data_IF_389087169962
#
_entry.id   IF_389087169962
#
_cell.length_a   1.000
_cell.length_b   1.000
_cell.length_c   1.000
_cell.angle_alpha   90.00
_cell.angle_beta   90.00
_cell.angle_gamma   90.00
#
_symmetry.space_group_name_H-M   'P 1'
#
loop_
_entity.id
_entity.type
_entity.pdbx_description
1 polymer ?
#
# COMPACT_ATOMS: atom_id res chain seq x y z
N UNK A 1 12.90 0.73 23.64
CA UNK A 1 13.12 0.05 23.57
C UNK A 1 13.89 0.20 22.74
N UNK A 2 14.11 -0.15 22.48
CA UNK A 2 14.63 -0.21 22.12
C UNK A 2 15.05 0.32 21.02
N UNK A 3 15.37 -0.20 20.15
CA UNK A 3 15.30 0.04 19.49
C UNK A 3 15.91 -0.07 18.90
N UNK A 4 16.44 -0.30 19.07
CA UNK A 4 16.70 -0.65 18.57
C UNK A 4 17.06 -0.96 17.21
N UNK A 5 16.97 -2.34 17.05
CA UNK A 5 17.07 -2.59 15.65
C UNK A 5 16.34 -2.12 14.97
N UNK A 6 15.22 -1.95 15.66
CA UNK A 6 13.79 -1.73 14.93
C UNK A 6 14.57 -0.18 13.85
N UNK A 7 15.35 0.65 14.71
CA UNK A 7 15.99 1.70 14.00
C UNK A 7 16.29 1.76 12.58
N UNK A 8 16.56 0.41 11.88
CA UNK A 8 17.62 0.37 10.60
C UNK A 8 17.13 1.23 9.96
N UNK A 9 17.57 1.95 9.55
CA UNK A 9 17.17 2.91 8.38
C UNK A 9 17.20 2.12 7.12
N UNK A 10 17.58 1.31 6.93
CA UNK A 10 17.70 0.82 5.18
C UNK A 10 16.29 -0.25 5.42
N UNK A 11 15.74 -0.72 6.58
CA UNK A 11 14.49 -1.67 6.76
C UNK A 11 13.15 -1.29 7.41
N UNK A 12 12.97 -0.21 7.67
CA UNK A 12 11.70 0.60 8.17
C UNK A 12 10.81 -0.06 7.82
N UNK A 13 10.58 -0.03 6.84
CA UNK A 13 9.32 -0.81 5.80
C UNK A 13 8.88 -2.16 6.28
N UNK A 14 9.84 -3.12 6.82
CA UNK A 14 10.03 -4.58 6.69
C UNK A 14 9.14 -4.71 7.95
N UNK A 15 10.03 -4.36 9.09
CA UNK A 15 8.92 -5.19 10.29
C UNK A 15 8.50 -4.31 11.41
N UNK A 16 8.17 -3.15 11.21
CA UNK A 16 7.60 -2.36 12.42
C UNK A 16 6.11 -2.02 11.85
N UNK A 17 6.26 -1.46 10.69
CA UNK A 17 5.05 -1.36 10.60
C UNK A 17 3.97 -1.79 11.02
N UNK A 18 3.54 -3.19 10.90
CA UNK A 18 2.49 -3.96 11.42
C UNK A 18 2.64 -4.40 12.76
N UNK A 19 3.81 -4.27 13.15
CA UNK A 19 4.25 -4.63 14.77
C UNK A 19 3.80 -3.60 15.31
N UNK A 20 4.21 -2.38 14.73
CA UNK A 20 3.96 -1.00 15.51
C UNK A 20 2.14 -0.94 15.92
N UNK A 21 1.45 -1.32 14.61
CA UNK A 21 0.04 -1.95 14.61
C UNK A 21 -0.57 -2.33 15.96
N UNK A 22 0.05 -3.27 16.27
CA UNK A 22 -0.37 -4.98 16.98
C UNK A 22 0.28 -3.96 18.34
N UNK A 23 1.16 -3.52 18.63
CA UNK A 23 1.71 -3.25 19.90
C UNK A 23 0.69 -1.83 20.89
N UNK A 24 0.07 -1.62 20.00
CA UNK A 24 -1.07 -0.56 20.56
C UNK A 24 -1.57 -1.48 21.49
N UNK A 25 -1.57 -2.85 22.11
CA UNK A 25 -2.22 -3.39 23.03
C UNK A 25 -1.29 -4.11 23.60
N UNK A 26 -1.43 -3.88 24.93
CA UNK A 26 -0.33 -4.15 26.05
C UNK A 26 0.18 -5.44 26.18
N UNK A 27 -1.14 -6.06 25.44
CA UNK A 27 -0.64 -7.78 25.37
C UNK A 27 -0.05 -7.87 24.20
N UNK A 28 0.85 -8.32 23.81
CA UNK A 28 1.48 -8.92 22.52
C UNK A 28 1.11 -10.42 21.93
N UNK A 29 0.30 -10.37 20.96
CA UNK A 29 -0.34 -11.51 20.34
C UNK A 29 1.30 -12.02 19.79
N UNK A 30 1.37 -13.41 19.67
CA UNK A 30 2.33 -13.98 18.71
C UNK A 30 1.68 -13.69 17.27
N UNK A 31 2.32 -13.55 15.97
CA UNK A 31 1.82 -13.17 14.85
C UNK A 31 2.31 -14.31 14.34
N UNK A 32 1.57 -15.06 13.25
CA UNK A 32 1.72 -15.70 12.94
C UNK A 32 1.61 -15.62 10.98
N UNK A 33 2.22 -15.67 10.27
CA UNK A 33 1.95 -14.86 8.85
C UNK A 33 1.94 -16.76 8.20
N UNK A 34 0.92 -16.78 7.54
CA UNK A 34 0.92 -17.90 6.41
C UNK A 34 -0.03 -17.22 5.15
N UNK A 35 0.01 -18.34 3.91
CA UNK A 35 -0.36 -18.00 2.82
C UNK A 35 -1.15 -18.86 2.74
N UNK A 36 -2.45 -18.52 1.68
CA UNK A 36 -3.59 -19.24 1.00
C UNK A 36 -2.93 -19.88 0.02
N UNK A 37 -3.85 -21.27 -0.36
CA UNK A 37 -3.71 -22.16 -1.47
C UNK A 37 -3.40 -21.29 -2.53
N UNK A 38 -4.33 -20.14 -2.42
CA UNK A 38 -4.68 -18.94 -3.58
C UNK A 38 -3.50 -17.61 -3.74
N UNK A 39 -2.68 -17.76 -2.85
CA UNK A 39 -2.30 -16.21 -2.87
C UNK A 39 -1.50 -16.16 -4.10
N UNK A 40 -1.39 -15.08 -3.82
CA UNK A 40 -0.27 -14.38 -5.30
C UNK A 40 0.16 -13.30 -5.41
N UNK A 41 1.53 -13.35 -5.88
CA UNK A 41 2.13 -12.35 -6.09
C UNK A 41 2.17 -11.44 -7.61
N UNK A 42 1.42 -10.40 -7.94
CA UNK A 42 1.41 -9.59 -8.85
C UNK A 42 2.41 -8.44 -8.94
N UNK A 43 1.96 -7.88 -10.25
CA UNK A 43 3.19 -6.55 -10.78
C UNK A 43 1.66 -5.60 -10.54
N UNK A 44 1.40 -4.81 -10.13
CA UNK A 44 0.43 -3.41 -10.54
C UNK A 44 0.54 -2.52 -10.08
N UNK A 45 0.29 -1.52 -11.84
CA UNK A 45 0.85 0.09 -11.78
C UNK A 45 -0.37 0.21 -12.29
N UNK A 46 -1.81 0.25 -11.49
CA UNK A 46 -2.83 1.23 -11.63
C UNK A 46 -3.59 0.31 -10.48
N UNK A 47 -4.03 1.52 -9.43
CA UNK A 47 -5.15 1.37 -8.26
C UNK A 47 -6.20 2.21 -8.41
N UNK A 48 -7.59 1.78 -8.67
CA UNK A 48 -8.50 2.40 -8.75
C UNK A 48 -8.73 2.11 -7.15
N UNK A 49 -9.74 3.32 -6.52
CA UNK A 49 -10.75 3.04 -5.16
C UNK A 49 -11.49 3.68 -5.12
N UNK A 50 -12.77 2.91 -4.47
CA UNK A 50 -14.12 3.10 -4.05
C UNK A 50 -14.41 3.30 -2.86
N UNK A 51 -14.82 4.11 -2.45
CA UNK A 51 -15.32 4.03 -1.11
C UNK A 51 -16.76 4.30 -0.64
N UNK A 52 -17.15 3.30 0.52
CA UNK A 52 -18.60 3.76 1.16
C UNK A 52 -18.65 4.17 2.44
N UNK A 53 -19.66 3.77 2.97
CA UNK A 53 -19.58 3.91 4.54
C UNK A 53 -19.20 2.79 4.93
N UNK A 54 -19.47 1.58 4.44
CA UNK A 54 -18.90 0.33 5.26
C UNK A 54 -17.68 -0.13 4.70
N UNK A 55 -16.68 0.21 3.73
CA UNK A 55 -15.55 -0.28 3.08
C UNK A 55 -14.94 0.28 1.62
N UNK A 56 -13.40 0.30 2.24
CA UNK A 56 -12.88 0.80 0.79
C UNK A 56 -12.58 -0.45 -0.19
N UNK A 57 -12.93 -0.42 -1.57
CA UNK A 57 -12.42 -1.19 -2.52
C UNK A 57 -11.44 -0.69 -3.50
N UNK A 58 -10.64 -1.74 -3.15
CA UNK A 58 -9.38 -0.60 -4.06
C UNK A 58 -8.87 -2.68 -5.08
N UNK A 59 -9.09 -1.94 -6.18
CA UNK A 59 -8.56 -2.68 -7.93
C UNK A 59 -7.34 -2.00 -8.30
N UNK A 60 -6.74 -3.51 -8.59
CA UNK A 60 -5.44 -3.26 -8.95
C UNK A 60 -5.22 -3.89 -10.41
N UNK A 61 -4.59 -3.18 -10.93
CA UNK A 61 -4.59 -3.52 -12.76
C UNK A 61 -3.49 -3.37 -13.55
N UNK A 62 -3.09 -3.76 -14.44
CA UNK A 62 -1.82 -3.60 -15.64
C UNK A 62 -2.49 -2.48 -16.75
N UNK A 63 -1.64 -1.42 -16.65
CA UNK A 63 -1.77 -0.47 -17.89
C UNK A 63 -1.40 -1.12 -18.61
N UNK A 64 -1.98 -1.15 -20.23
CA UNK A 64 -1.75 -2.20 -20.84
C UNK A 64 -1.14 -0.96 -21.91
N UNK A 65 -2.34 0.06 -22.75
CA UNK A 65 -1.92 1.21 -23.30
C UNK A 65 -2.51 2.06 -23.11
N UNK A 66 -1.63 2.95 -23.47
CA UNK A 66 -1.81 4.52 -23.18
C UNK A 66 -1.28 5.37 -24.52
N UNK A 67 -2.90 6.47 -24.54
CA UNK A 67 -2.17 7.14 -25.72
C UNK A 67 -3.21 8.23 -25.21
N UNK A 68 -2.82 9.32 -26.96
CA UNK A 68 -3.85 10.92 -25.84
C UNK A 68 -5.52 10.10 -25.77
N UNK A 69 -6.16 9.52 -26.50
CA UNK A 69 -7.67 9.56 -26.41
C UNK A 69 -7.95 8.11 -25.96
N UNK A 70 -7.10 7.11 -25.56
CA UNK A 70 -7.31 5.73 -24.90
C UNK A 70 -6.05 5.40 -24.28
N UNK A 71 -6.61 5.12 -23.10
CA UNK A 71 -6.27 4.43 -21.83
C UNK A 71 -6.57 3.30 -21.47
N UNK A 72 -6.13 1.87 -21.86
CA UNK A 72 -6.60 0.62 -21.14
C UNK A 72 -5.70 -0.05 -19.88
N UNK A 73 -6.64 -0.11 -19.29
CA UNK A 73 -6.50 -1.12 -17.94
C UNK A 73 -6.58 -2.70 -17.42
N UNK A 74 -5.91 -3.29 -17.54
CA UNK A 74 -6.24 -4.89 -17.31
C UNK A 74 -6.37 -4.68 -15.83
N UNK A 75 -7.71 -5.02 -14.97
CA UNK A 75 -7.99 -5.30 -13.50
C UNK A 75 -7.36 -6.73 -13.57
N UNK A 76 -6.81 -7.24 -12.36
CA UNK A 76 -6.77 -8.64 -11.85
C UNK A 76 -6.86 -8.94 -10.47
N UNK A 77 -7.14 -7.75 -9.84
CA UNK A 77 -7.46 -8.14 -7.90
C UNK A 77 -8.53 -6.85 -7.69
N UNK A 78 -9.13 -7.17 -6.65
CA UNK A 78 -9.97 -6.50 -6.41
C UNK A 78 -10.11 -6.59 -4.58
N UNK A 79 -9.60 -5.67 -3.65
CA UNK A 79 -9.83 -6.58 -2.49
C UNK A 79 -10.54 -5.29 -1.77
N UNK A 80 -10.90 -5.28 -0.43
CA UNK A 80 -12.01 -4.66 0.04
C UNK A 80 -11.76 -4.77 1.63
N UNK A 81 -11.19 -2.92 1.98
CA UNK A 81 -10.48 -3.13 3.08
C UNK A 81 -11.91 -2.44 4.21
N UNK A 82 -12.00 -3.11 5.57
CA UNK A 82 -12.44 -1.89 6.18
C UNK A 82 -12.03 -0.16 6.58
N UNK A 83 -12.51 0.26 6.86
CA UNK A 83 -12.02 1.70 7.14
C UNK A 83 -11.10 1.62 7.79
N UNK A 84 -11.04 0.87 8.97
CA UNK A 84 -9.56 1.16 10.05
C UNK A 84 -8.60 0.78 9.08
N UNK A 85 -8.62 -0.43 8.28
CA UNK A 85 -7.43 -1.17 7.44
C UNK A 85 -6.59 -0.23 6.81
N UNK A 86 -7.97 0.24 5.49
CA UNK A 86 -7.34 1.30 4.91
C UNK A 86 -6.78 2.82 5.43
N UNK A 87 -7.35 2.98 6.71
CA UNK A 87 -6.41 3.79 7.36
C UNK A 87 -5.34 3.77 7.90
N UNK A 88 -4.99 2.48 8.13
CA UNK A 88 -4.05 1.72 8.41
C UNK A 88 -2.78 1.96 7.34
N UNK A 89 -3.38 1.44 6.20
CA UNK A 89 -2.61 1.68 5.33
C UNK A 89 -1.94 2.80 4.41
N UNK A 90 -2.57 3.84 5.06
CA UNK A 90 -2.26 5.22 4.49
C UNK A 90 -1.42 5.31 5.16
N UNK A 91 -1.33 4.82 6.39
CA UNK A 91 0.11 5.30 7.65
C UNK A 91 1.44 4.78 7.58
N UNK A 92 0.97 3.05 6.47
CA UNK A 92 2.00 3.01 6.41
C UNK A 92 2.88 2.97 5.38
N UNK A 93 2.12 3.36 4.38
CA UNK A 93 2.27 3.50 2.53
C UNK A 93 3.26 4.88 3.01
N UNK A 94 2.69 6.02 3.77
CA UNK A 94 2.99 7.30 3.94
C UNK A 94 4.65 6.99 4.44
N UNK A 95 5.21 6.51 5.62
CA UNK A 95 6.33 6.22 6.15
C UNK A 95 7.02 5.25 5.04
N UNK A 96 6.65 4.47 4.50
CA UNK A 96 7.58 3.49 3.61
C UNK A 96 8.23 4.47 2.14
N UNK A 97 6.90 5.21 1.77
CA UNK A 97 7.12 6.14 0.68
C UNK A 97 8.43 6.95 1.15
N UNK A 98 8.36 7.47 2.43
CA UNK A 98 9.16 9.13 2.82
C UNK A 98 10.38 8.25 3.15
N UNK A 99 10.60 6.96 3.63
CA UNK A 99 11.82 6.05 3.65
C UNK A 99 12.28 5.92 2.74
N UNK A 100 11.99 5.46 1.51
CA UNK A 100 12.34 5.36 -0.29
C UNK A 100 13.20 6.59 -0.50
N UNK A 101 11.98 7.60 -0.33
CA UNK A 101 12.31 9.19 -1.22
C UNK A 101 13.59 9.49 -0.03
N UNK A 102 13.96 9.50 1.15
CA UNK A 102 15.19 9.74 1.73
C UNK A 102 16.22 8.73 1.24
N UNK A 103 15.98 7.73 1.25
CA UNK A 103 16.95 6.91 0.59
C UNK A 103 17.51 7.21 -0.67
N UNK A 104 16.85 7.36 -1.84
CA UNK A 104 16.95 6.98 -3.22
C UNK A 104 16.51 8.41 -4.01
N UNK A 105 15.59 9.22 -3.23
CA UNK A 105 15.10 10.27 -3.81
C UNK A 105 13.54 10.30 -4.39
N UNK A 106 13.48 11.95 -4.83
CA UNK A 106 12.31 11.89 -4.46
C UNK A 106 11.53 11.24 -5.56
N UNK A 107 10.36 10.57 -5.83
CA UNK A 107 9.40 9.91 -6.82
C UNK A 107 8.60 10.99 -7.36
N UNK A 108 8.98 11.11 -8.53
CA UNK A 108 7.89 11.79 -9.36
C UNK A 108 6.78 11.11 -9.81
N UNK A 109 5.53 12.02 -10.00
CA UNK A 109 4.54 11.56 -10.70
C UNK A 109 4.23 11.86 -12.08
N UNK A 110 3.87 11.01 -12.79
CA UNK A 110 3.19 11.65 -14.09
C UNK A 110 2.19 12.08 -13.76
N UNK A 111 1.70 13.51 -14.44
CA UNK A 111 0.73 14.24 -13.61
C UNK A 111 -0.52 13.47 -13.56
N UNK A 112 -0.91 12.92 -14.69
CA UNK A 112 -2.37 12.18 -15.03
C UNK A 112 -2.47 10.92 -13.21
N UNK A 113 -1.26 10.75 -12.53
CA UNK A 113 -1.49 9.84 -11.29
C UNK A 113 -1.70 10.78 -10.29
N UNK A 114 -1.96 12.07 -10.57
CA UNK A 114 -1.74 12.58 -9.40
C UNK A 114 -2.64 12.72 -8.34
N UNK A 115 -3.50 12.91 -7.41
CA UNK A 115 -4.32 12.93 -6.71
C UNK A 115 -5.40 14.61 -7.82
N UNK A 116 -6.97 13.47 -7.81
CA UNK A 116 -7.73 14.33 -8.90
C UNK A 116 -7.56 14.58 -9.96
N UNK A 117 -6.50 13.69 -10.35
CA UNK A 117 -6.09 13.43 -11.88
C UNK A 117 -7.52 12.60 -12.65
N UNK A 118 -7.93 12.20 -13.98
CA UNK A 118 -8.33 11.59 -13.97
C UNK A 118 -8.49 9.65 -14.30
N UNK A 119 -7.54 9.53 -14.13
CA UNK A 119 -6.94 8.05 -13.71
C UNK A 119 -6.58 7.88 -12.28
N UNK A 120 -7.42 7.31 -11.65
CA UNK A 120 -7.50 6.57 -10.37
C UNK A 120 -8.41 5.36 -10.30
#
# INVERSE_FOLDING_TARGET
MTVSPDLDPFLPWRQTRYTDILMANPIQPNVKLTNTSDYRENYANSVQIRVNVWDFFLVFGTLLQQSETQVEIQNFQGIYLSPQQAKALLGVLQQNVGGYESAFGEIKLDPRMMPGGPVH
#
